data_IF_324540386630
#
_entry.id   IF_324540386630
#
_cell.length_a   1.000
_cell.length_b   1.000
_cell.length_c   1.000
_cell.angle_alpha   90.00
_cell.angle_beta   90.00
_cell.angle_gamma   90.00
#
_symmetry.space_group_name_H-M   'P 1'
#
loop_
_entity.id
_entity.type
_entity.pdbx_description
1 polymer ?
#
# COMPACT_ATOMS: atom_id res chain seq x y z
N UNK A 1 -9.99 5.69 4.81
CA UNK A 1 -9.06 5.92 3.79
C UNK A 1 -8.40 4.91 3.22
N UNK A 2 -7.13 5.10 3.59
CA UNK A 2 -6.22 3.81 3.07
C UNK A 2 -6.11 2.73 3.78
N UNK A 3 -7.64 2.13 4.08
CA UNK A 3 -7.45 0.98 5.36
C UNK A 3 -7.77 -0.29 4.10
N UNK A 4 -8.16 -0.14 2.83
CA UNK A 4 -8.53 -0.70 2.05
C UNK A 4 -7.30 -1.56 1.30
N UNK A 5 -5.95 -0.35 0.94
CA UNK A 5 -4.87 -0.73 0.65
C UNK A 5 -3.61 -1.58 1.86
N UNK A 6 -3.85 -1.07 3.25
CA UNK A 6 -3.51 -1.98 3.98
C UNK A 6 -3.82 -3.54 4.54
N UNK A 7 -5.77 -3.78 4.27
CA UNK A 7 -6.37 -5.00 4.39
C UNK A 7 -5.94 -5.63 3.28
N UNK A 8 -5.79 -5.47 1.83
CA UNK A 8 -4.99 -6.26 1.02
C UNK A 8 -3.67 -6.62 0.96
N UNK A 9 -2.95 -5.71 1.30
CA UNK A 9 -1.73 -6.28 1.47
C UNK A 9 -1.57 -7.26 3.14
N UNK A 10 -2.42 -6.83 3.97
CA UNK A 10 -2.32 -8.04 5.06
C UNK A 10 -3.03 -9.56 4.61
N UNK A 11 -4.00 -9.42 4.01
CA UNK A 11 -4.69 -10.54 3.25
C UNK A 11 -3.60 -11.59 2.41
N UNK A 12 -2.35 -10.36 1.53
CA UNK A 12 -2.02 -11.18 0.99
C UNK A 12 -0.54 -12.11 1.40
N UNK A 13 0.29 -10.84 2.30
CA UNK A 13 1.19 -11.59 3.30
C UNK A 13 1.01 -12.55 4.29
N UNK A 14 -0.62 -12.87 5.12
CA UNK A 14 -1.02 -14.01 5.47
C UNK A 14 -1.44 -15.02 4.88
N UNK A 15 -1.78 -15.28 3.40
CA UNK A 15 -1.88 -16.03 2.17
C UNK A 15 0.14 -16.62 2.16
N UNK A 16 0.62 -15.67 1.96
CA UNK A 16 2.15 -16.00 1.92
C UNK A 16 2.22 -17.15 3.14
N UNK A 17 2.50 -16.73 4.28
CA UNK A 17 2.62 -17.52 6.00
C UNK A 17 1.87 -18.40 5.77
N UNK A 18 0.86 -18.72 5.40
CA UNK A 18 -0.35 -19.38 5.48
C UNK A 18 0.57 -20.88 4.62
N UNK A 19 0.85 -20.45 2.81
CA UNK A 19 1.13 -21.16 2.63
C UNK A 19 2.40 -21.84 2.86
N UNK A 20 3.66 -21.11 3.33
CA UNK A 20 4.92 -21.85 3.68
C UNK A 20 4.73 -22.33 4.95
N UNK A 21 3.75 -22.11 6.21
CA UNK A 21 3.41 -23.19 6.89
C UNK A 21 3.22 -24.23 6.50
N UNK A 22 1.82 -24.46 5.46
CA UNK A 22 1.78 -25.48 4.83
C UNK A 22 2.12 -26.97 4.03
N UNK A 23 3.38 -25.83 3.29
CA UNK A 23 5.11 -26.18 2.71
C UNK A 23 5.55 -26.80 3.69
N UNK A 24 5.93 -26.59 4.68
CA UNK A 24 6.48 -26.73 5.47
C UNK A 24 6.21 -28.45 6.70
N UNK A 25 5.24 -28.18 6.96
CA UNK A 25 4.16 -29.31 7.54
C UNK A 25 3.88 -30.14 6.41
N UNK A 26 3.93 -30.52 5.40
CA UNK A 26 3.83 -31.13 4.58
C UNK A 26 5.18 -32.01 3.96
N UNK A 27 6.32 -31.19 4.18
CA UNK A 27 7.58 -31.54 4.35
C UNK A 27 7.98 -32.57 5.21
N UNK A 28 7.77 -31.92 6.95
CA UNK A 28 8.32 -32.93 7.76
C UNK A 28 7.08 -34.17 7.65
N UNK A 29 6.30 -34.12 7.26
CA UNK A 29 5.01 -35.62 6.98
C UNK A 29 5.80 -36.49 6.20
N UNK A 30 6.72 -35.94 4.86
CA UNK A 30 7.27 -36.82 3.71
C UNK A 30 8.48 -37.32 4.33
N UNK A 31 9.68 -36.49 4.82
CA UNK A 31 10.65 -37.10 4.95
C UNK A 31 10.56 -37.62 6.58
N UNK A 32 9.86 -37.60 7.76
CA UNK A 32 9.35 -38.62 8.38
C UNK A 32 9.36 -40.07 8.04
N UNK A 33 8.21 -39.88 6.96
CA UNK A 33 7.61 -41.66 6.33
C UNK A 33 8.62 -42.17 5.82
N UNK A 34 9.72 -41.25 5.29
CA UNK A 34 10.81 -41.43 4.47
C UNK A 34 11.75 -42.78 5.15
N UNK A 35 11.98 -41.97 6.46
CA UNK A 35 13.12 -42.79 7.52
C UNK A 35 12.77 -43.54 7.90
N UNK A 36 11.04 -43.86 8.31
CA UNK A 36 10.31 -44.90 9.01
C UNK A 36 10.43 -46.07 7.47
N UNK A 37 10.69 -45.80 6.67
CA UNK A 37 10.73 -47.18 5.23
C UNK A 37 11.98 -47.39 5.02
N UNK A 38 12.83 -47.04 5.47
CA UNK A 38 14.50 -46.77 5.42
C UNK A 38 14.74 -47.38 6.49
N UNK A 39 14.55 -47.45 7.82
CA UNK A 39 15.33 -48.53 8.83
C UNK A 39 14.26 -49.44 9.24
N UNK A 40 15.21 -50.34 9.89
CA UNK A 40 15.17 -51.63 10.77
C UNK A 40 13.83 -52.84 9.91
N UNK A 41 15.50 -54.21 9.92
CA UNK A 41 14.61 -55.13 9.96
C UNK A 41 14.16 -55.52 11.85
N UNK A 42 13.55 -55.99 12.09
CA UNK A 42 12.91 -56.07 13.61
C UNK A 42 14.10 -57.30 13.76
N UNK A 43 14.79 -57.57 15.01
CA UNK A 43 15.23 -58.49 15.64
C UNK A 43 14.39 -59.11 16.30
N UNK A 44 14.35 -60.66 15.62
CA UNK A 44 13.15 -61.34 16.52
C UNK A 44 13.20 -61.43 18.10
N UNK A 45 12.76 -60.64 18.68
CA UNK A 45 11.94 -61.13 20.41
C UNK A 45 11.19 -61.82 20.36
N UNK A 46 11.26 -63.15 20.73
CA UNK A 46 9.82 -64.25 21.37
C UNK A 46 9.25 -63.19 22.91
N UNK A 47 8.41 -62.53 22.21
CA UNK A 47 6.85 -63.22 23.61
C UNK A 47 5.92 -63.09 22.94
N UNK A 48 5.33 -64.41 23.32
CA UNK A 48 3.70 -64.74 23.17
C UNK A 48 3.39 -64.14 24.40
N UNK A 49 2.15 -62.97 23.94
CA UNK A 49 1.55 -62.27 24.92
C UNK A 49 0.25 -61.12 24.02
N UNK A 50 -1.31 -61.77 24.39
CA UNK A 50 -2.09 -61.58 23.61
C UNK A 50 -2.72 -60.16 24.04
N UNK A 51 -2.73 -59.18 23.69
CA UNK A 51 -4.08 -58.02 23.29
C UNK A 51 -4.21 -57.42 22.09
N UNK A 52 -6.02 -58.02 21.45
CA UNK A 52 -6.12 -57.14 19.77
C UNK A 52 -6.82 -56.09 20.49
N UNK A 53 -6.16 -54.94 20.10
CA UNK A 53 -6.95 -53.39 20.60
C UNK A 53 -6.65 -53.27 19.22
N UNK A 54 -7.71 -53.52 18.31
CA UNK A 54 -8.01 -52.96 17.00
C UNK A 54 -7.94 -51.88 16.78
N UNK A 55 -6.79 -50.85 16.36
CA UNK A 55 -6.69 -49.41 16.06
C UNK A 55 -6.98 -49.27 14.52
N UNK A 56 -8.18 -48.44 14.64
CA UNK A 56 -8.89 -47.82 13.53
C UNK A 56 -8.26 -46.97 12.84
N UNK A 57 -6.90 -47.37 12.16
CA UNK A 57 -5.97 -45.99 11.69
C UNK A 57 -5.20 -46.50 10.55
N UNK A 58 -6.46 -47.65 9.44
CA UNK A 58 -5.07 -47.70 8.10
C UNK A 58 -6.17 -46.73 7.09
N UNK A 59 -6.34 -45.46 7.55
CA UNK A 59 -6.69 -44.36 6.97
C UNK A 59 -5.83 -43.45 6.41
N UNK A 60 -4.77 -43.35 7.12
CA UNK A 60 -3.73 -42.50 7.29
C UNK A 60 -1.84 -42.99 6.49
N UNK A 61 -2.08 -44.05 6.15
CA UNK A 61 -1.10 -45.05 6.13
C UNK A 61 -0.90 -45.36 4.37
N UNK A 62 -1.89 -44.90 3.26
CA UNK A 62 -1.61 -45.37 2.11
C UNK A 62 -1.26 -43.26 1.85
N UNK A 63 0.12 -43.40 1.66
CA UNK A 63 0.94 -41.87 1.06
C UNK A 63 1.03 -42.42 -0.45
N UNK A 64 0.89 -41.96 -1.46
CA UNK A 64 1.49 -42.48 -2.78
C UNK A 64 3.04 -42.38 -2.85
N UNK A 65 3.21 -43.70 -3.37
CA UNK A 65 4.84 -43.68 -3.36
C UNK A 65 5.39 -43.19 -4.45
N UNK A 66 5.14 -42.96 -5.44
CA UNK A 66 4.88 -41.87 -6.62
C UNK A 66 5.16 -40.76 -6.09
N UNK A 67 4.41 -40.14 -4.94
CA UNK A 67 3.96 -38.63 -4.43
C UNK A 67 5.83 -39.04 -3.70
N UNK A 68 6.39 -39.30 -3.13
CA UNK A 68 7.59 -39.39 -2.05
C UNK A 68 8.76 -39.25 -3.30
N UNK A 69 8.67 -40.61 -4.40
CA UNK A 69 9.34 -40.78 -5.21
C UNK A 69 9.90 -39.10 -6.45
N UNK A 70 8.68 -38.46 -6.34
CA UNK A 70 8.97 -37.11 -6.82
C UNK A 70 8.37 -36.20 -6.07
N UNK A 71 9.33 -36.17 -5.04
CA UNK A 71 9.20 -34.76 -3.95
C UNK A 71 10.84 -34.48 -4.31
N UNK A 72 10.87 -33.01 -4.15
CA UNK A 72 12.35 -32.46 -4.09
C UNK A 72 13.31 -33.04 -2.70
N UNK A 73 14.46 -33.17 -2.73
CA UNK A 73 14.70 -32.79 -1.47
C UNK A 73 14.68 -31.96 -0.65
N UNK A 74 15.10 -32.20 0.39
CA UNK A 74 14.87 -30.95 1.61
C UNK A 74 15.62 -29.86 1.28
N UNK A 75 16.81 -29.32 0.73
CA UNK A 75 17.49 -28.24 0.45
C UNK A 75 16.84 -27.61 -0.63
N UNK A 76 16.37 -28.73 -2.17
CA UNK A 76 15.74 -27.89 -2.65
C UNK A 76 14.40 -27.33 -2.84
N UNK A 77 14.01 -27.44 -1.64
CA UNK A 77 12.72 -27.20 -1.30
C UNK A 77 12.28 -25.94 -0.43
N UNK A 78 13.51 -26.15 0.49
CA UNK A 78 13.83 -24.57 0.90
C UNK A 78 14.50 -23.46 0.47
N UNK A 79 15.17 -23.80 -0.74
CA UNK A 79 15.61 -22.88 -1.30
C UNK A 79 14.01 -22.52 -2.65
N UNK A 80 13.26 -23.31 -2.83
CA UNK A 80 12.08 -22.77 -3.36
C UNK A 80 11.36 -22.03 -3.05
N UNK A 81 11.13 -22.19 -1.38
CA UNK A 81 10.20 -21.60 -0.64
C UNK A 81 10.62 -20.39 -0.21
N UNK A 82 12.46 -20.49 -0.08
CA UNK A 82 13.03 -18.75 0.29
C UNK A 82 12.74 -18.03 -0.57
N UNK A 83 12.59 -18.44 -1.72
CA UNK A 83 13.12 -17.79 -3.22
C UNK A 83 11.68 -17.03 -3.32
N UNK A 84 10.78 -18.03 -3.44
CA UNK A 84 9.15 -17.99 -3.96
C UNK A 84 8.55 -16.53 -2.77
N UNK A 85 8.86 -17.28 -1.68
CA UNK A 85 8.03 -16.16 -0.87
C UNK A 85 9.09 -15.12 -0.86
N UNK A 86 10.33 -14.40 -0.81
CA UNK A 86 11.26 -13.36 -0.47
C UNK A 86 10.52 -12.96 -1.38
N UNK A 87 11.05 -13.49 -2.70
CA UNK A 87 10.45 -12.48 -3.77
C UNK A 87 8.76 -11.86 -3.91
N UNK A 88 7.85 -12.71 -3.30
CA UNK A 88 6.03 -12.37 -2.85
C UNK A 88 6.11 -10.83 -1.93
N UNK A 89 6.56 -11.78 -1.08
CA UNK A 89 6.08 -10.79 0.15
C UNK A 89 7.15 -9.41 0.10
N UNK A 90 7.89 -9.09 -0.70
CA UNK A 90 8.39 -8.06 -1.42
C UNK A 90 7.80 -7.45 -1.96
N UNK A 91 7.25 -8.33 -3.45
CA UNK A 91 6.43 -7.36 -4.21
C UNK A 91 5.45 -7.07 -3.57
N UNK A 92 4.65 -7.65 -2.58
CA UNK A 92 3.27 -7.36 -1.88
C UNK A 92 3.46 -5.88 -1.28
N UNK A 93 4.92 -5.59 -0.31
CA UNK A 93 5.31 -4.55 0.14
C UNK A 93 5.48 -3.34 -1.35
N UNK A 94 6.17 -3.37 -2.08
CA UNK A 94 6.36 -2.88 -3.16
C UNK A 94 5.39 -1.95 -3.84
N UNK A 95 3.98 -2.91 -3.89
CA UNK A 95 2.72 -2.22 -4.11
C UNK A 95 1.95 -1.87 -3.24
N UNK A 96 1.90 -1.79 -1.91
CA UNK A 96 1.53 -1.33 -0.75
C UNK A 96 2.05 -0.08 -0.71
N UNK A 97 3.63 0.28 -0.73
CA UNK A 97 4.09 1.60 -1.15
C UNK A 97 3.28 2.72 -2.04
N UNK A 98 3.45 1.56 -3.32
CA UNK A 98 3.20 2.79 -4.56
C UNK A 98 1.19 3.32 -4.22
N UNK A 99 0.70 2.32 -4.00
CA UNK A 99 -0.33 2.22 -3.40
C UNK A 99 -1.27 3.28 -2.31
N UNK A 100 0.01 3.36 -1.66
CA UNK A 100 -0.53 4.47 -0.51
C UNK A 100 -0.40 5.79 -1.20
N UNK A 101 1.02 6.15 -1.88
CA UNK A 101 1.50 6.88 -2.19
C UNK A 101 0.24 7.98 -3.22
N UNK A 102 -0.04 6.88 -3.87
CA UNK A 102 -0.71 7.14 -5.37
C UNK A 102 -2.29 7.82 -4.86
N UNK A 103 -3.01 7.10 -3.46
CA UNK A 103 -3.67 7.40 -2.89
C UNK A 103 -3.76 8.76 -2.00
N UNK A 104 -2.83 9.14 -1.64
CA UNK A 104 -2.33 10.19 -1.04
C UNK A 104 -2.36 11.07 -1.96
N UNK A 105 -1.82 10.79 -3.30
CA UNK A 105 -1.36 12.10 -4.13
C UNK A 105 -2.86 12.46 -4.86
N UNK A 106 -3.77 11.74 -4.86
CA UNK A 106 -5.21 11.55 -5.53
C UNK A 106 -5.73 12.74 -3.94
N UNK A 107 -5.19 12.53 -3.32
CA UNK A 107 -5.92 13.62 -2.14
C UNK A 107 -5.92 14.58 -2.14
N UNK A 108 -4.41 14.91 -2.53
CA UNK A 108 -3.67 16.44 -2.52
C UNK A 108 -4.56 17.43 -3.60
N UNK A 109 -5.49 17.69 -4.62
CA UNK A 109 -6.22 18.08 -4.93
C UNK A 109 -7.24 18.50 -4.15
N UNK A 110 -7.73 17.79 -3.17
CA UNK A 110 -8.75 17.96 -2.60
C UNK A 110 -8.89 18.69 -1.43
N UNK A 111 -7.18 18.35 -0.52
CA UNK A 111 -6.81 19.33 0.40
C UNK A 111 -6.46 20.96 -0.14
N UNK A 112 -5.95 20.96 -1.13
CA UNK A 112 -5.42 22.02 -1.76
C UNK A 112 -5.85 22.27 -3.29
N UNK A 113 -7.38 23.05 -3.01
CA UNK A 113 -8.18 23.24 -4.56
C UNK A 113 -7.34 24.00 -5.18
N UNK A 114 -5.97 24.96 -5.39
CA UNK A 114 -4.92 25.15 -6.00
C UNK A 114 -3.60 24.21 -5.87
N UNK A 115 -3.26 24.27 -7.22
CA UNK A 115 -1.83 24.02 -7.15
C UNK A 115 -0.60 24.74 -6.73
N UNK A 116 -1.01 26.23 -6.61
CA UNK A 116 -0.22 26.90 -6.10
C UNK A 116 -0.06 26.95 -4.35
N UNK A 117 -1.18 25.82 -3.80
CA UNK A 117 -1.10 25.96 -2.76
C UNK A 117 -0.44 24.76 -2.11
N UNK A 118 -0.14 23.88 -2.86
CA UNK A 118 0.79 22.58 -2.42
C UNK A 118 1.93 23.09 -1.40
N UNK A 119 2.60 22.23 -1.21
CA UNK A 119 4.05 22.29 -0.48
C UNK A 119 5.04 22.48 -1.42
N UNK A 120 5.40 23.55 -1.47
CA UNK A 120 7.42 23.68 -2.52
C UNK A 120 7.54 22.09 -3.28
N UNK A 121 8.20 21.46 -1.94
CA UNK A 121 8.55 20.10 -2.23
C UNK A 121 7.32 19.55 -3.06
N UNK A 122 6.40 19.26 -3.36
CA UNK A 122 5.14 18.61 -4.09
C UNK A 122 5.18 19.02 -5.86
N UNK A 123 5.56 20.63 -5.59
CA UNK A 123 5.60 21.49 -6.88
C UNK A 123 6.48 20.90 -7.87
N UNK A 124 7.58 20.80 -7.16
CA UNK A 124 9.37 21.01 -7.71
C UNK A 124 9.00 19.66 -7.77
N UNK A 125 8.89 18.57 -7.18
CA UNK A 125 9.02 16.96 -7.74
C UNK A 125 7.90 16.90 -8.88
N UNK A 126 6.61 17.19 -8.84
CA UNK A 126 6.03 17.54 -9.81
C UNK A 126 6.11 17.69 -11.26
N UNK A 127 6.86 18.93 -10.89
CA UNK A 127 7.60 19.71 -12.10
C UNK A 127 8.70 19.18 -13.05
N UNK A 128 9.48 19.04 -12.34
CA UNK A 128 10.62 18.33 -12.65
C UNK A 128 10.72 16.66 -12.77
N UNK A 129 9.77 15.62 -12.86
CA UNK A 129 9.31 14.55 -13.09
C UNK A 129 8.79 14.41 -13.91
N UNK A 130 7.39 15.27 -14.32
CA UNK A 130 6.77 15.68 -15.37
C UNK A 130 8.10 15.31 -17.04
N UNK A 131 8.64 16.48 -16.53
CA UNK A 131 9.95 16.66 -17.39
C UNK A 131 10.85 15.33 -17.88
N UNK A 132 11.08 14.87 -16.67
CA UNK A 132 11.75 13.17 -17.01
C UNK A 132 10.69 12.46 -17.57
N UNK A 133 9.97 12.22 -17.45
CA UNK A 133 9.16 11.50 -17.75
C UNK A 133 8.99 12.23 -19.34
N UNK A 134 8.74 12.89 -19.81
CA UNK A 134 8.31 13.19 -20.90
C UNK A 134 9.99 12.96 -22.03
N UNK A 135 11.06 13.21 -21.26
CA UNK A 135 12.33 12.99 -22.03
C UNK A 135 12.49 11.12 -22.05
N UNK A 136 11.89 10.37 -21.25
CA UNK A 136 12.28 9.19 -21.12
C UNK A 136 11.09 8.58 -21.64
N UNK A 137 9.41 8.84 -22.66
CA UNK A 137 8.17 8.35 -23.23
C UNK A 137 8.84 8.49 -24.33
N UNK A 138 8.30 7.10 -24.76
CA UNK A 138 8.24 6.78 -26.21
C UNK A 138 7.04 5.48 -25.84
N UNK A 139 6.81 5.00 -27.25
CA UNK A 139 5.77 4.01 -27.42
C UNK A 139 6.03 2.11 -27.43
N UNK A 140 7.47 2.32 -26.66
CA UNK A 140 7.96 1.03 -26.73
C UNK A 140 9.02 1.22 -25.25
N UNK A 141 8.62 2.55 -24.47
CA UNK A 141 9.60 2.55 -23.05
C UNK A 141 8.74 2.60 -21.91
N UNK A 142 9.19 2.87 -20.79
CA UNK A 142 8.76 2.47 -19.76
C UNK A 142 7.37 3.31 -19.04
N UNK A 143 7.52 4.32 -19.44
CA UNK A 143 6.13 4.99 -19.59
C UNK A 143 5.08 4.83 -20.92
N UNK A 144 4.88 3.68 -21.15
CA UNK A 144 4.09 3.61 -22.46
C UNK A 144 2.42 3.36 -21.84
N UNK A 145 2.49 3.12 -20.68
CA UNK A 145 0.83 3.13 -19.88
C UNK A 145 0.54 4.64 -19.73
N UNK A 146 1.13 6.12 -20.27
CA UNK A 146 0.97 7.27 -20.10
C UNK A 146 0.56 7.46 -21.65
N UNK A 147 -0.66 8.03 -22.21
CA UNK A 147 -0.15 9.35 -23.68
C UNK A 147 0.34 10.64 -22.97
N UNK A 148 1.34 11.05 -24.07
CA UNK A 148 1.88 12.19 -24.08
C UNK A 148 0.88 13.94 -23.66
N UNK A 149 -0.16 13.37 -23.73
CA UNK A 149 -1.28 14.07 -23.47
C UNK A 149 -1.30 14.19 -21.58
N UNK A 150 -1.56 13.11 -21.18
CA UNK A 150 -2.25 12.91 -20.25
C UNK A 150 -0.70 13.00 -19.15
N UNK A 151 0.42 13.73 -19.55
CA UNK A 151 1.52 13.28 -18.60
C UNK A 151 1.75 14.83 -18.79
N UNK A 152 1.70 16.00 -19.51
CA UNK A 152 1.49 17.28 -19.43
C UNK A 152 0.14 18.05 -18.60
N UNK A 153 -1.14 17.15 -18.97
CA UNK A 153 -1.82 17.56 -18.13
C UNK A 153 -2.35 17.94 -16.87
N UNK A 154 -2.22 17.32 -16.09
CA UNK A 154 -2.17 17.53 -14.56
C UNK A 154 -0.94 18.71 -14.24
N UNK A 155 0.33 19.07 -15.31
CA UNK A 155 0.98 19.98 -15.00
C UNK A 155 0.30 21.86 -15.38
N UNK A 156 -0.06 21.36 -16.72
CA UNK A 156 -0.66 22.48 -17.32
C UNK A 156 -1.95 23.25 -16.18
N UNK A 157 -2.77 22.01 -16.30
CA UNK A 157 -3.93 22.41 -15.19
C UNK A 157 -3.90 23.83 -14.57
N UNK A 158 -2.31 22.65 -13.39
CA UNK A 158 -2.02 23.38 -12.03
C UNK A 158 -1.75 24.71 -12.23
N UNK A 159 -0.93 25.07 -13.02
CA UNK A 159 -0.01 26.27 -13.86
C UNK A 159 -1.03 27.06 -14.28
N UNK A 160 -2.16 27.08 -14.93
CA UNK A 160 -3.33 27.97 -15.28
C UNK A 160 -4.31 27.92 -14.31
N UNK A 161 -3.80 27.30 -13.25
CA UNK A 161 -5.34 27.72 -11.95
C UNK A 161 -6.18 27.61 -12.13
N UNK A 162 -6.28 25.94 -13.02
CA UNK A 162 -7.76 25.30 -13.42
C UNK A 162 -8.43 25.40 -11.99
N UNK A 163 -9.76 25.23 -12.05
CA UNK A 163 -10.09 25.01 -10.74
C UNK A 163 -10.44 23.36 -10.17
N UNK A 164 -10.40 22.62 -11.33
CA UNK A 164 -9.77 21.18 -10.84
C UNK A 164 -8.28 20.85 -11.47
N UNK A 165 -7.41 20.34 -10.78
CA UNK A 165 -5.79 20.16 -11.25
C UNK A 165 -5.64 18.72 -11.19
N UNK A 166 -5.24 17.67 -11.20
CA UNK A 166 -4.79 16.54 -10.97
C UNK A 166 -3.17 16.63 -10.65
N UNK A 167 -2.52 15.44 -10.48
CA UNK A 167 -1.01 15.59 -10.10
C UNK A 167 -0.85 14.18 -10.89
N UNK A 168 0.27 13.88 -11.53
CA UNK A 168 0.92 12.94 -12.34
C UNK A 168 1.11 11.79 -11.29
N UNK A 169 0.80 10.81 -10.68
CA UNK A 169 1.26 9.94 -9.68
C UNK A 169 2.70 9.48 -10.16
N UNK A 170 3.20 9.18 -11.36
CA UNK A 170 4.38 8.25 -12.01
C UNK A 170 5.14 9.55 -11.31
N UNK A 171 4.53 10.43 -11.57
CA UNK A 171 6.23 11.91 -11.32
C UNK A 171 6.48 12.16 -9.90
N UNK A 172 6.03 10.98 -9.17
CA UNK A 172 6.18 10.95 -7.61
C UNK A 172 6.92 9.40 -7.44
N UNK A 173 7.31 8.80 -8.22
CA UNK A 173 7.62 7.21 -8.51
C UNK A 173 8.55 7.05 -9.41
N UNK A 174 9.40 8.11 -10.49
CA UNK A 174 10.17 7.58 -11.11
C UNK A 174 11.67 7.57 -10.78
N UNK A 175 11.74 5.91 -10.49
CA UNK A 175 12.81 5.29 -9.84
C UNK A 175 13.05 4.90 -8.41
N UNK A 176 11.60 4.26 -8.07
CA UNK A 176 12.02 2.58 -6.46
C UNK A 176 12.62 2.23 -6.90
N UNK A 177 13.80 1.50 -7.48
CA UNK A 177 14.73 0.70 -7.36
C UNK A 177 15.20 -0.18 -6.07
N UNK A 178 13.71 -1.12 -5.40
CA UNK A 178 14.12 -1.35 -4.30
C UNK A 178 13.66 -0.27 -3.52
N UNK A 179 12.28 0.07 -2.38
CA UNK A 179 11.76 0.42 -1.67
C UNK A 179 13.08 0.33 -0.22
N UNK A 180 13.98 0.50 -0.15
CA UNK A 180 14.99 0.52 1.16
C UNK A 180 14.33 2.20 1.77
N UNK A 181 15.26 2.13 2.90
CA UNK A 181 14.58 3.15 3.63
C UNK A 181 14.81 4.55 3.06
N UNK A 182 16.12 4.75 2.11
CA UNK A 182 16.52 5.99 1.76
C UNK A 182 15.40 6.34 0.56
N UNK A 183 14.71 5.15 -0.05
CA UNK A 183 13.93 5.29 -1.08
C UNK A 183 12.45 5.79 -0.38
N UNK A 184 12.00 4.90 0.01
CA UNK A 184 10.65 5.46 1.18
C UNK A 184 10.38 7.06 1.84
N UNK A 185 11.95 7.41 1.94
CA UNK A 185 12.47 9.07 2.87
C UNK A 185 12.29 9.88 1.50
N UNK A 186 12.98 9.33 0.56
CA UNK A 186 12.68 10.50 -1.31
C UNK A 186 11.18 10.24 -0.99
N UNK A 187 10.49 9.53 -1.67
CA UNK A 187 9.21 9.51 -2.07
C UNK A 187 8.07 9.83 -1.08
N UNK A 188 8.18 9.68 0.34
CA UNK A 188 7.27 10.46 1.41
C UNK A 188 7.54 12.11 1.56
N UNK A 189 9.26 12.09 1.47
CA UNK A 189 9.66 13.56 1.68
C UNK A 189 8.87 14.29 0.48
N UNK A 190 9.03 13.91 -0.67
CA UNK A 190 8.61 14.72 -1.76
C UNK A 190 6.87 14.88 -1.67
N UNK A 191 6.04 14.22 -1.06
CA UNK A 191 4.58 14.17 -0.51
C UNK A 191 4.58 15.27 0.61
N UNK A 192 5.50 15.82 1.16
CA UNK A 192 5.63 16.48 2.68
C UNK A 192 5.53 15.62 3.53
N UNK A 193 5.95 14.40 3.48
CA UNK A 193 6.42 13.57 5.44
C UNK A 193 7.56 13.65 5.20
N UNK A 194 8.75 14.33 5.17
CA UNK A 194 10.35 14.83 5.63
C UNK A 194 10.70 13.63 6.34
N UNK A 195 10.29 13.60 7.56
CA UNK A 195 10.42 13.00 9.10
C UNK A 195 9.66 11.51 8.49
N UNK A 196 9.48 10.49 7.38
CA UNK A 196 8.61 9.56 7.21
C UNK A 196 9.28 8.69 8.01
N UNK A 197 10.39 8.28 7.65
CA UNK A 197 11.26 6.87 8.06
C UNK A 197 11.57 6.90 9.83
N UNK A 198 11.79 8.00 9.82
CA UNK A 198 11.72 8.20 11.56
C UNK A 198 10.85 8.27 12.45
N UNK A 199 9.41 8.85 11.88
CA UNK A 199 8.47 8.17 12.19
C UNK A 199 7.90 6.73 12.35
N UNK A 200 8.14 6.13 11.16
CA UNK A 200 8.32 4.83 11.41
C UNK A 200 9.20 4.08 12.38
N UNK A 201 10.40 4.39 12.64
CA UNK A 201 11.20 3.81 13.56
C UNK A 201 10.68 4.32 14.94
N UNK A 202 10.22 5.66 15.26
CA UNK A 202 9.69 5.45 16.70
C UNK A 202 7.98 5.19 16.63
N UNK A 203 7.20 4.50 15.16
CA UNK A 203 5.98 3.86 15.59
C UNK A 203 5.64 2.50 16.28
N UNK A 204 4.70 2.44 17.05
CA UNK A 204 4.71 1.81 18.59
C UNK A 204 4.72 0.71 18.21
N UNK A 205 4.32 0.46 16.89
CA UNK A 205 3.87 -1.06 16.66
C UNK A 205 5.24 -1.53 16.06
N UNK A 206 5.82 -0.74 14.88
CA UNK A 206 7.18 -0.82 15.01
C UNK A 206 8.38 -1.09 16.13
N UNK A 207 8.43 -0.69 17.21
CA UNK A 207 9.38 -0.36 18.28
C UNK A 207 8.85 -1.66 18.71
N UNK A 208 7.80 -1.92 19.10
CA UNK A 208 6.75 -3.14 19.93
C UNK A 208 7.10 -4.21 19.55
N UNK A 209 7.56 -4.59 17.71
CA UNK A 209 7.63 -5.66 16.76
C UNK A 209 9.42 -5.66 17.13
N UNK A 210 10.10 -4.74 16.85
CA UNK A 210 11.21 -5.01 16.88
C UNK A 210 12.24 -5.37 18.39
N UNK A 211 11.47 -4.53 19.69
CA UNK A 211 11.77 -5.11 21.12
C UNK A 211 11.49 -6.56 21.11
N UNK A 212 10.43 -7.15 20.75
CA UNK A 212 9.52 -8.77 20.78
C UNK A 212 10.35 -9.65 20.02
N UNK A 213 10.78 -8.97 18.29
CA UNK A 213 11.46 -10.45 17.82
C UNK A 213 12.63 -10.16 17.65
N UNK A 214 13.36 -9.05 17.72
CA UNK A 214 14.79 -8.95 17.92
C UNK A 214 15.55 -8.36 18.79
N UNK A 215 14.72 -7.94 20.15
CA UNK A 215 15.52 -8.02 21.30
C UNK A 215 16.77 -6.72 21.61
N UNK A 216 16.12 -5.67 20.56
CA UNK A 216 17.40 -4.58 20.04
C UNK A 216 18.75 -4.87 19.54
N UNK A 217 18.81 -6.56 19.15
CA UNK A 217 20.03 -6.38 18.30
C UNK A 217 19.59 -5.98 16.63
N UNK A 218 19.26 -5.44 16.36
CA UNK A 218 18.19 -5.08 14.67
C UNK A 218 17.75 -3.68 15.14
N UNK A 219 17.89 -3.33 13.87
CA UNK A 219 16.75 -1.90 13.77
C UNK A 219 16.13 -2.14 12.28
N UNK A 220 14.62 -1.07 12.42
CA UNK A 220 13.85 -1.94 11.28
C UNK A 220 14.92 -1.60 9.78
N UNK A 221 15.50 -0.45 10.00
CA UNK A 221 16.73 -0.14 8.77
C UNK A 221 17.42 -1.52 8.25
N UNK A 222 18.03 -2.31 9.21
CA UNK A 222 18.83 -3.15 8.76
C UNK A 222 18.14 -4.49 8.45
N UNK A 223 16.99 -4.81 9.03
CA UNK A 223 15.84 -5.56 8.64
C UNK A 223 15.39 -5.16 7.54
N UNK A 224 15.10 -4.02 7.08
CA UNK A 224 14.39 -3.67 5.48
C UNK A 224 15.76 -4.29 4.64
N UNK A 225 16.42 -3.91 4.99
CA UNK A 225 18.07 -3.77 4.08
C UNK A 225 17.95 -6.09 4.05
N UNK A 226 18.17 -6.42 5.02
CA UNK A 226 18.61 -8.04 4.75
C UNK A 226 17.22 -8.31 4.05
N UNK A 227 15.76 -7.74 4.27
CA UNK A 227 15.15 -8.52 3.02
C UNK A 227 15.24 -8.02 1.63
N UNK A 228 15.45 -6.86 1.20
CA UNK A 228 16.01 -6.29 -0.07
C UNK A 228 17.05 -7.37 -0.15
N UNK A 229 17.80 -7.64 0.66
CA UNK A 229 19.26 -8.32 0.03
C UNK A 229 18.88 -10.09 -0.49
N UNK A 230 18.06 -10.55 0.29
CA UNK A 230 17.14 -11.78 0.11
C UNK A 230 16.58 -11.95 -1.19
N UNK A 231 15.86 -10.87 -1.39
CA UNK A 231 15.00 -11.11 -2.74
C UNK A 231 16.07 -10.77 -3.92
N UNK A 232 17.39 -9.89 -3.63
CA UNK A 232 17.94 -9.59 -4.79
C UNK A 232 18.28 -11.24 -5.08
N UNK A 233 19.27 -11.79 -3.88
CA UNK A 233 19.94 -13.08 -3.91
C UNK A 233 18.63 -14.01 -4.85
N UNK A 234 17.77 -14.18 -4.02
CA UNK A 234 17.29 -15.26 -4.57
C UNK A 234 16.53 -14.93 -6.25
N UNK A 235 16.79 -13.96 -7.00
CA UNK A 235 16.50 -13.56 -8.42
C UNK A 235 17.84 -14.44 -8.74
N UNK A 236 18.96 -14.44 -8.37
CA UNK A 236 20.37 -14.90 -8.51
C UNK A 236 20.27 -16.56 -8.46
N UNK A 237 21.11 -17.02 -9.62
CA UNK A 237 21.03 -18.74 -9.56
C UNK A 237 22.01 -19.38 -8.59
N UNK A 238 22.38 -18.61 -7.51
CA UNK A 238 23.30 -19.32 -6.57
C UNK A 238 22.42 -18.89 -5.40
N UNK A 239 21.92 -19.35 -4.42
CA UNK A 239 21.80 -18.44 -2.86
C UNK A 239 22.22 -20.13 -1.78
N UNK A 240 23.41 -18.68 -1.55
CA UNK A 240 24.03 -19.93 0.08
C UNK A 240 23.66 -20.02 1.23
N UNK A 241 22.43 -18.84 1.19
CA UNK A 241 22.19 -18.38 2.90
C UNK A 241 20.57 -18.38 2.54
N UNK A 242 20.03 -19.73 2.82
CA UNK A 242 18.55 -20.22 2.91
C UNK A 242 18.15 -19.98 4.35
N UNK A 243 17.41 -18.86 4.26
CA UNK A 243 16.44 -18.22 6.09
C UNK A 243 15.60 -20.01 6.32
N UNK A 244 15.30 -19.94 7.34
CA UNK A 244 14.09 -20.64 8.11
C UNK A 244 12.64 -20.11 7.37
N UNK A 245 11.92 -21.40 7.38
CA UNK A 245 10.87 -21.30 7.07
C UNK A 245 10.28 -19.90 8.58
N UNK A 246 10.54 -20.18 9.96
CA UNK A 246 10.23 -19.05 10.82
C UNK A 246 10.77 -17.82 10.69
N UNK A 247 11.96 -17.66 9.93
CA UNK A 247 12.33 -16.32 9.37
C UNK A 247 11.88 -15.29 8.60
N UNK A 248 11.34 -16.56 7.58
CA UNK A 248 10.83 -15.78 6.76
C UNK A 248 9.51 -15.10 6.99
N UNK A 249 8.93 -15.92 8.17
CA UNK A 249 7.55 -15.41 8.44
C UNK A 249 7.64 -14.31 9.23
N UNK A 250 8.85 -14.26 10.33
CA UNK A 250 8.95 -12.53 10.86
C UNK A 250 9.56 -11.84 9.86
N UNK A 251 10.03 -11.49 8.55
CA UNK A 251 10.53 -10.74 7.73
C UNK A 251 8.84 -10.62 7.09
N UNK A 252 8.02 -11.63 6.91
CA UNK A 252 6.79 -11.23 6.60
C UNK A 252 5.72 -10.14 7.53
N UNK A 253 5.90 -10.34 8.65
CA UNK A 253 5.06 -10.12 9.42
C UNK A 253 5.99 -8.57 10.10
N UNK A 254 6.95 -8.50 10.00
CA UNK A 254 7.89 -7.32 10.09
C UNK A 254 7.32 -6.17 8.71
N UNK A 255 7.02 -6.94 7.68
CA UNK A 255 7.17 -6.15 6.45
C UNK A 255 5.31 -5.47 6.43
N UNK A 256 4.68 -6.75 7.19
CA UNK A 256 3.11 -6.05 7.53
C UNK A 256 3.01 -4.92 8.34
N UNK A 257 3.85 -4.76 9.74
CA UNK A 257 4.50 -3.99 10.45
C UNK A 257 5.05 -2.42 9.92
N UNK A 258 5.59 -2.56 8.98
CA UNK A 258 6.00 -1.40 8.80
C UNK A 258 5.05 -0.43 7.65
N UNK A 259 4.03 -1.48 6.83
CA UNK A 259 2.69 -1.13 6.28
C UNK A 259 1.86 -0.49 7.15
N UNK A 260 1.77 -0.91 8.01
CA UNK A 260 0.73 -0.50 9.44
C UNK A 260 1.61 1.16 9.62
N UNK A 261 2.19 1.15 10.08
CA UNK A 261 2.89 2.55 10.25
C UNK A 261 2.99 3.72 9.20
N UNK A 262 3.42 2.63 8.03
CA UNK A 262 3.13 3.93 7.15
C UNK A 262 1.97 4.51 6.80
N UNK A 263 0.71 3.66 6.91
CA UNK A 263 -0.50 4.22 6.82
C UNK A 263 -1.15 4.74 7.76
N UNK A 264 -0.18 4.62 9.28
CA UNK A 264 -1.02 5.42 10.07
C UNK A 264 -0.33 6.96 9.75
N UNK A 265 1.08 7.40 9.29
CA UNK A 265 1.82 8.35 9.53
C UNK A 265 0.90 9.32 7.91
N UNK A 266 0.93 8.31 7.09
CA UNK A 266 0.20 9.07 5.87
C UNK A 266 -1.25 9.67 6.54
N UNK A 267 -2.53 8.43 7.04
CA UNK A 267 -3.49 9.14 7.68
C UNK A 267 -3.79 10.08 8.42
N UNK A 268 -2.88 10.10 9.62
CA UNK A 268 -2.15 11.11 10.20
C UNK A 268 -2.44 12.33 9.73
N UNK A 269 -1.36 12.37 8.69
CA UNK A 269 -1.21 13.35 7.93
C UNK A 269 -1.84 14.54 7.47
N UNK A 270 -2.93 13.17 7.07
CA UNK A 270 -3.96 14.06 5.88
C UNK A 270 -5.26 14.45 6.72
N UNK A 271 -4.93 13.81 8.18
CA UNK A 271 -6.46 14.20 8.95
C UNK A 271 -5.58 15.49 9.62
N UNK A 272 -4.54 15.65 10.33
CA UNK A 272 -4.05 17.20 10.34
C UNK A 272 -4.22 17.96 9.44
N UNK A 273 -3.87 17.96 8.18
CA UNK A 273 -4.43 18.57 6.59
C UNK A 273 -5.59 19.51 6.70
N UNK A 274 -6.70 18.15 6.80
CA UNK A 274 -8.33 18.23 6.48
C UNK A 274 -8.67 19.46 7.93
N UNK A 275 -7.98 19.15 9.08
CA UNK A 275 -8.24 20.06 10.40
C UNK A 275 -7.70 21.71 10.08
N UNK A 276 -6.37 21.94 9.44
CA UNK A 276 -5.70 23.19 9.74
C UNK A 276 -6.48 23.79 7.91
N UNK A 277 -6.88 23.00 6.90
CA UNK A 277 -7.26 23.71 5.75
C UNK A 277 -9.20 23.82 6.04
N UNK A 278 -9.29 24.20 7.72
CA UNK A 278 -11.00 23.54 7.95
C UNK A 278 -12.34 23.21 7.20
N UNK A 279 -11.42 21.78 6.74
CA UNK A 279 -12.41 21.22 5.80
C UNK A 279 -12.69 20.19 6.87
N UNK A 280 -12.25 19.98 8.42
CA UNK A 280 -13.44 19.45 9.44
C UNK A 280 -13.49 20.34 10.47
N UNK A 281 -14.62 20.25 10.67
CA UNK A 281 -15.10 21.65 11.61
C UNK A 281 -14.84 21.13 13.40
N UNK A 282 -14.61 21.91 13.68
CA UNK A 282 -14.63 21.49 15.76
C UNK A 282 -15.47 21.17 15.78
N UNK A 283 -16.03 20.27 16.27
CA UNK A 283 -17.13 20.52 16.87
C UNK A 283 -17.45 20.26 18.46
N UNK A 284 -16.21 19.89 19.02
CA UNK A 284 -16.83 19.61 20.99
C UNK A 284 -15.12 19.25 21.74
N UNK A 285 -15.05 18.79 22.64
CA UNK A 285 -14.41 18.16 23.30
C UNK A 285 -15.05 16.78 24.41
N UNK A 286 -13.54 15.95 24.19
CA UNK A 286 -13.72 15.25 25.35
C UNK A 286 -13.58 15.36 26.59
N UNK A 287 -15.14 15.30 27.26
CA UNK A 287 -15.01 15.62 28.71
C UNK A 287 -14.63 14.61 29.83
N UNK A 288 -14.91 13.29 29.81
CA UNK A 288 -14.72 12.27 30.67
C UNK A 288 -14.88 11.05 30.02
N UNK A 289 -13.70 9.80 30.35
CA UNK A 289 -14.08 8.68 29.93
C UNK A 289 -14.57 7.70 30.92
N UNK A 290 -15.31 7.16 30.70
CA UNK A 290 -16.31 6.03 31.16
C UNK A 290 -15.76 4.43 30.57
N UNK A 291 -14.72 4.17 30.81
CA UNK A 291 -14.40 3.28 30.29
C UNK A 291 -14.29 2.39 28.93
N UNK A 292 -15.10 2.47 28.69
CA UNK A 292 -15.12 1.99 26.80
C UNK A 292 -16.15 3.30 26.59
N UNK A 293 -16.54 4.29 26.66
CA UNK A 293 -17.37 5.50 26.51
C UNK A 293 -16.86 6.56 26.83
N UNK A 294 -17.05 7.64 26.19
CA UNK A 294 -16.32 9.00 26.41
C UNK A 294 -17.91 10.16 26.49
N UNK A 295 -17.73 10.80 27.66
CA UNK A 295 -18.13 11.75 27.64
C UNK A 295 -17.81 12.93 26.77
N UNK A 296 -18.80 13.45 25.68
CA UNK A 296 -18.67 14.20 25.33
C UNK A 296 -19.10 16.15 25.19
N UNK A 297 -18.85 17.08 25.39
CA UNK A 297 -19.32 18.22 25.02
C UNK A 297 -19.21 18.75 23.49
N UNK A 298 -20.30 18.68 22.93
CA UNK A 298 -20.47 19.57 21.53
C UNK A 298 -21.33 20.48 20.89
N UNK A 299 -20.91 21.34 20.08
CA UNK A 299 -21.33 22.14 19.66
C UNK A 299 -21.92 22.03 18.50
N UNK A 300 -23.18 22.80 17.84
CA UNK A 300 -23.90 22.98 16.81
C UNK A 300 -23.54 22.06 15.44
N UNK A 301 -23.77 20.77 16.01
CA UNK A 301 -23.92 19.70 15.11
C UNK A 301 -25.00 18.00 14.70
N UNK A 302 -24.89 17.90 13.63
CA UNK A 302 -25.38 16.32 13.83
C UNK A 302 -23.88 15.25 13.79
N UNK A 303 -24.82 14.56 14.56
CA UNK A 303 -24.07 12.99 15.27
C UNK A 303 -24.91 12.01 14.99
N UNK A 304 -24.47 10.89 13.89
CA UNK A 304 -25.33 9.52 13.94
C UNK A 304 -24.08 8.50 14.33
N UNK A 305 -25.05 6.94 14.64
CA UNK A 305 -24.20 6.29 14.80
C UNK A 305 -23.49 5.80 12.92
N UNK A 306 -22.02 5.39 12.80
CA UNK A 306 -21.76 5.42 11.93
C UNK A 306 -20.81 6.49 11.43
N UNK A 307 -20.61 7.59 12.21
CA UNK A 307 -19.83 8.55 11.67
C UNK A 307 -18.78 8.35 11.88
N UNK A 308 -17.37 9.48 10.88
CA UNK A 308 -16.55 9.37 11.41
C UNK A 308 -16.11 10.88 12.50
N UNK A 309 -15.41 10.66 12.83
CA UNK A 309 -14.94 11.94 13.89
C UNK A 309 -13.14 11.59 13.76
N UNK A 310 -12.66 13.22 13.92
CA UNK A 310 -11.13 13.10 14.04
C UNK A 310 -11.16 14.13 15.52
N UNK A 311 -9.91 13.04 16.09
CA UNK A 311 -9.91 13.76 17.83
C UNK A 311 -8.18 14.09 17.75
N UNK A 312 -8.09 14.88 18.55
CA UNK A 312 -6.52 15.34 18.74
C UNK A 312 -6.19 16.00 19.72
N UNK A 313 -5.11 15.94 20.57
CA UNK A 313 -4.73 16.21 21.62
C UNK A 313 -2.95 16.14 20.94
N UNK A 314 -2.56 17.52 21.08
CA UNK A 314 -1.07 17.91 20.75
C UNK A 314 -0.99 17.54 19.21
N UNK A 315 -0.06 16.53 19.23
CA UNK A 315 0.62 16.64 17.73
C UNK A 315 -0.01 15.08 17.60
N UNK A 316 -0.80 14.35 18.44
CA UNK A 316 -1.96 12.84 18.03
C UNK A 316 -2.98 13.54 17.78
N UNK A 317 -3.23 12.79 16.13
CA UNK A 317 -4.12 13.09 15.29
C UNK A 317 -4.89 11.03 15.80
N UNK A 318 -6.50 10.92 15.39
CA UNK A 318 -6.81 9.49 15.10
C UNK A 318 -8.02 10.21 14.28
N UNK A 319 -8.44 9.02 13.62
CA UNK A 319 -10.19 8.72 12.77
C UNK A 319 -10.44 7.50 14.77
N UNK A 320 -11.84 8.07 14.40
CA UNK A 320 -12.66 7.32 15.80
C UNK A 320 -13.82 7.05 14.78
N UNK A 321 -14.84 6.13 14.88
CA UNK A 321 -16.18 6.02 14.41
C UNK A 321 -17.24 5.91 15.83
N UNK A 322 -18.18 6.61 15.78
CA UNK A 322 -19.31 6.37 16.48
C UNK A 322 -20.20 5.14 16.57
N UNK A 323 -20.06 4.12 17.62
CA UNK A 323 -20.46 2.88 17.49
C UNK A 323 -21.83 3.35 18.61
N UNK A 324 -22.17 4.09 19.31
CA UNK A 324 -23.24 4.42 19.77
C UNK A 324 -23.68 5.59 20.45
N UNK A 325 -24.76 6.14 20.69
CA UNK A 325 -24.73 7.48 21.10
C UNK A 325 -26.04 7.10 22.28
N UNK A 326 -25.91 7.85 23.71
CA UNK A 326 -26.65 8.02 24.97
C UNK A 326 -26.76 9.29 25.05
N UNK A 327 -28.09 9.70 25.18
CA UNK A 327 -28.59 11.16 25.90
C UNK A 327 -29.45 11.02 26.74
N UNK A 328 -29.23 11.52 28.32
CA UNK A 328 -30.16 10.76 29.26
C UNK A 328 -30.69 9.99 29.49
N UNK A 329 -29.59 9.11 29.30
CA UNK A 329 -30.11 7.11 30.16
C UNK A 329 -30.59 6.93 28.88
N UNK A 330 -31.02 7.69 27.80
CA UNK A 330 -31.52 6.80 26.84
C UNK A 330 -30.14 6.79 25.35
N UNK A 331 -30.82 5.33 24.67
CA UNK A 331 -29.72 5.13 23.69
C UNK A 331 -30.34 5.60 22.23
N UNK A 332 -30.00 6.72 21.57
CA UNK A 332 -29.90 7.48 20.34
C UNK A 332 -29.44 6.78 19.00
N UNK A 333 -29.69 6.78 17.74
CA UNK A 333 -29.48 6.52 17.02
C UNK A 333 -28.36 7.61 16.25
N UNK A 334 -29.14 9.09 16.35
CA UNK A 334 -28.99 10.15 15.88
C UNK A 334 -28.94 11.26 16.93
N UNK A 335 -28.30 12.48 17.05
CA UNK A 335 -28.71 13.54 17.91
C UNK A 335 -28.29 14.65 17.34
N UNK A 336 -29.28 15.86 17.28
CA UNK A 336 -28.75 17.02 16.85
C UNK A 336 -28.82 18.00 17.95
N UNK A 337 -27.62 18.26 17.70
CA UNK A 337 -26.83 19.65 18.84
C UNK A 337 -27.06 20.98 18.23
N UNK A 338 -27.58 21.32 19.55
CA UNK A 338 -28.11 22.85 18.91
C UNK A 338 -27.46 23.82 19.33
N UNK A 339 -26.77 24.12 20.73
CA UNK A 339 -25.98 24.61 21.57
C UNK A 339 -24.74 23.54 22.67
N UNK A 340 -24.18 24.33 23.42
CA UNK A 340 -23.54 23.11 24.10
C UNK A 340 -23.91 22.12 25.09
N UNK A 341 -24.25 20.90 24.79
CA UNK A 341 -24.69 19.37 25.11
C UNK A 341 -23.49 18.48 25.28
N UNK A 342 -24.23 18.15 26.63
CA UNK A 342 -22.97 16.60 26.68
C UNK A 342 -24.00 15.12 26.56
N UNK A 343 -22.85 14.23 25.80
CA UNK A 343 -23.37 13.09 26.05
C UNK A 343 -22.49 12.13 26.19
N UNK A 344 -23.11 11.03 26.09
CA UNK A 344 -22.05 9.33 26.18
C UNK A 344 -21.93 9.19 24.84
N UNK A 345 -21.17 9.13 24.22
CA UNK A 345 -20.69 7.78 23.16
C UNK A 345 -19.51 7.02 23.22
N UNK A 346 -20.23 5.82 22.68
CA UNK A 346 -19.20 4.69 21.51
C UNK A 346 -18.23 4.78 20.64
N UNK A 347 -17.01 4.69 20.83
CA UNK A 347 -16.47 5.35 19.79
C UNK A 347 -15.58 3.71 19.54
N UNK A 348 -15.02 3.99 17.85
CA UNK A 348 -14.38 2.74 17.73
C UNK A 348 -12.67 2.87 19.05
N UNK A 349 -12.58 3.83 19.15
CA UNK A 349 -11.44 4.02 20.22
C UNK A 349 -11.97 5.15 21.33
N UNK A 350 -11.73 4.56 22.46
CA UNK A 350 -12.22 5.92 23.51
C UNK A 350 -11.18 6.54 23.77
N UNK A 351 -10.83 8.10 23.77
CA UNK A 351 -9.72 8.83 24.06
C UNK A 351 -9.93 9.34 25.51
N UNK A 352 -9.33 9.79 25.67
CA UNK A 352 -9.09 10.28 27.12
C UNK A 352 -9.28 11.61 27.45
N UNK A 353 -9.74 12.02 28.64
CA UNK A 353 -10.21 13.55 29.03
C UNK A 353 -9.33 14.74 27.87
N UNK A 354 -9.96 15.51 27.40
CA UNK A 354 -8.81 16.48 26.89
C UNK A 354 -8.92 16.67 25.49
N UNK A 355 -9.37 15.86 24.65
CA UNK A 355 -9.31 15.66 23.16
C UNK A 355 -10.57 16.72 22.41
N UNK A 356 -9.69 17.26 21.78
CA UNK A 356 -10.81 17.97 20.51
C UNK A 356 -11.24 16.79 19.64
N UNK A 357 -12.52 17.11 19.44
CA UNK A 357 -13.28 16.53 18.26
C UNK A 357 -13.70 17.45 17.06
N UNK A 358 -13.70 16.84 16.38
CA UNK A 358 -13.60 17.40 15.20
C UNK A 358 -14.62 16.67 14.17
N UNK A 359 -15.61 17.07 13.59
CA UNK A 359 -16.37 16.29 12.42
C UNK A 359 -15.73 15.59 11.10
N UNK A 360 -15.51 14.58 10.49
CA UNK A 360 -14.96 14.03 9.53
C UNK A 360 -15.55 14.70 8.68
N UNK A 361 -15.28 15.37 7.18
CA UNK A 361 -16.33 16.02 6.54
C UNK A 361 -16.74 14.84 5.67
N UNK A 362 -17.55 14.53 5.42
CA UNK A 362 -18.66 13.67 4.61
C UNK A 362 -17.55 13.38 3.18
N UNK A 363 -17.00 12.26 2.93
CA UNK A 363 -16.46 11.54 1.70
C UNK A 363 -17.86 11.60 0.95
N UNK A 364 -17.74 12.35 0.03
CA UNK A 364 -18.03 11.79 -1.18
C UNK A 364 -17.34 11.07 -1.65
N UNK A 365 -16.94 9.80 -1.88
CA UNK A 365 -16.27 8.83 -2.39
C UNK A 365 -15.73 9.07 -4.08
N UNK A 366 -15.00 10.19 -4.45
CA UNK A 366 -14.34 10.67 -5.28
C UNK A 366 -13.66 9.26 -5.77
N UNK A 367 -13.35 8.41 -4.80
CA UNK A 367 -12.65 7.36 -4.89
C UNK A 367 -13.18 5.90 -6.09
N UNK A 368 -14.79 5.58 -5.32
CA UNK A 368 -15.92 5.08 -5.89
C UNK A 368 -16.26 5.25 -7.40
N UNK A 369 -16.02 6.50 -7.26
CA UNK A 369 -16.38 7.11 -8.95
C UNK A 369 -15.31 7.28 -9.85
N UNK A 370 -13.91 6.79 -9.65
CA UNK A 370 -12.80 6.81 -10.00
C UNK A 370 -12.81 5.15 -10.91
N UNK A 371 -13.18 4.59 -9.94
CA UNK A 371 -13.01 2.93 -10.38
C UNK A 371 -14.07 2.46 -11.17
N UNK A 372 -15.03 3.06 -10.95
CA UNK A 372 -16.43 3.14 -12.17
C UNK A 372 -16.01 3.35 -12.91
N UNK A 373 -15.57 4.16 -14.17
CA UNK A 373 -14.97 5.43 -14.59
C UNK A 373 -13.96 4.39 -15.80
N UNK A 374 -12.93 3.82 -14.85
CA UNK A 374 -12.13 3.08 -15.42
C UNK A 374 -12.91 1.92 -16.27
N UNK A 375 -13.67 1.02 -15.52
CA UNK A 375 -14.56 -0.43 -15.55
C UNK A 375 -15.18 0.20 -17.18
N UNK A 376 -16.20 1.73 -17.05
CA UNK A 376 -16.67 1.91 -18.10
C UNK A 376 -16.39 2.28 -19.34
N UNK A 377 -14.97 2.52 -19.81
CA UNK A 377 -14.13 2.84 -21.04
C UNK A 377 -13.74 1.35 -21.37
N UNK A 378 -13.46 0.43 -20.22
CA UNK A 378 -13.36 -1.07 -21.10
C UNK A 378 -14.42 -1.74 -22.25
N UNK A 379 -15.28 -1.21 -22.05
CA UNK A 379 -16.59 -2.08 -22.47
C UNK A 379 -16.99 -1.79 -23.91
N UNK A 380 -16.08 -0.61 -24.30
CA UNK A 380 -16.89 -0.05 -25.51
C UNK A 380 -15.60 -0.53 -26.71
N UNK A 381 -14.92 -1.54 -26.50
CA UNK A 381 -13.92 -1.76 -27.70
C UNK A 381 -14.32 -2.92 -27.90
N UNK A 382 -15.33 -3.63 -28.22
CA UNK A 382 -15.64 -5.20 -29.41
C UNK A 382 -16.50 -4.88 -30.09
N UNK A 383 -16.99 -3.76 -30.94
CA UNK A 383 -17.39 -3.52 -32.30
C UNK A 383 -15.96 -2.92 -33.16
N UNK A 384 -15.84 -3.97 -33.88
CA UNK A 384 -15.57 -3.95 -35.18
C UNK A 384 -15.73 -4.31 -36.09
N UNK A 385 -15.92 -3.17 -37.12
CA UNK A 385 -16.96 -3.29 -38.52
C UNK A 385 -15.92 -4.37 -39.84
N UNK A 386 -17.07 -5.42 -39.70
CA UNK A 386 -16.59 -5.92 -40.99
C UNK A 386 -16.67 -5.45 -42.22
N UNK A 387 -15.22 -5.34 -43.10
CA UNK A 387 -15.03 -4.31 -44.67
C UNK A 387 -14.39 -5.88 -45.45
N UNK A 388 -15.49 -6.22 -46.08
CA UNK A 388 -15.50 -6.98 -47.08
C UNK A 388 -15.02 -5.38 -48.18
N UNK A 389 -13.83 -5.99 -49.01
CA UNK A 389 -13.51 -5.31 -50.30
C UNK A 389 -14.36 -5.52 -51.85
N UNK A 390 -14.62 -4.35 -52.38
CA UNK A 390 -13.10 -4.89 -53.13
C UNK A 390 -12.96 -3.91 -53.96
N UNK A 391 -12.08 -4.49 -54.95
CA UNK A 391 -10.74 -3.56 -55.52
C UNK A 391 -11.67 -3.05 -56.76
N UNK A 392 -10.60 -1.70 -57.12
CA UNK A 392 -10.34 -1.27 -58.49
C UNK A 392 -9.40 -0.27 -58.96
N UNK A 393 -8.84 -0.39 -59.73
CA UNK A 393 -7.59 0.24 -60.40
C UNK A 393 -7.59 1.60 -60.68
N UNK A 394 -6.31 2.27 -60.96
CA UNK A 394 -6.02 3.41 -61.72
C UNK A 394 -6.14 4.80 -60.94
N UNK A 395 -5.21 6.15 -61.66
CA UNK A 395 -3.86 5.65 -62.23
C UNK A 395 -3.54 7.37 -62.41
N UNK A 396 -2.47 7.74 -62.55
CA UNK A 396 -1.56 8.95 -62.60
C UNK A 396 -2.01 10.82 -62.17
N UNK A 397 -0.98 10.95 -61.50
CA UNK A 397 -0.06 12.59 -61.81
C UNK A 397 -0.37 13.61 -61.21
N UNK A 398 0.80 14.55 -61.72
CA UNK A 398 0.85 16.36 -61.35
C UNK A 398 1.17 16.54 -60.05
N UNK A 399 2.19 16.85 -59.50
CA UNK A 399 3.11 18.02 -59.96
C UNK A 399 2.90 19.56 -59.29
N UNK A 400 4.24 19.80 -59.03
CA UNK A 400 4.15 21.49 -58.28
C UNK A 400 4.13 21.25 -56.57
N UNK A 401 5.14 22.34 -56.35
CA UNK A 401 6.17 23.12 -56.84
C UNK A 401 6.74 23.62 -55.24
N UNK A 402 8.29 23.83 -55.42
CA UNK A 402 9.01 24.37 -54.59
C UNK A 402 8.90 25.90 -54.47
N UNK A 403 8.98 26.88 -53.49
CA UNK A 403 10.62 27.13 -53.54
C UNK A 403 11.29 27.04 -52.01
N UNK A 404 12.14 27.27 -52.17
CA UNK A 404 13.08 27.97 -51.19
C UNK A 404 12.94 29.59 -51.03
N UNK A 405 13.32 30.01 -49.22
CA UNK A 405 13.93 30.99 -49.23
C UNK A 405 14.92 31.03 -47.74
N UNK A 406 15.75 30.98 -48.19
CA UNK A 406 16.87 32.44 -48.02
C UNK A 406 17.37 32.89 -46.38
N UNK A 407 19.34 32.22 -46.19
CA UNK A 407 19.33 32.75 -45.39
C UNK A 407 19.74 34.01 -45.12
N UNK A 408 19.91 34.41 -43.84
CA UNK A 408 20.63 35.79 -43.56
C UNK A 408 20.97 35.58 -41.94
N UNK A 409 22.76 36.12 -42.71
CA UNK A 409 23.24 36.25 -41.44
C UNK A 409 23.37 37.81 -41.09
N UNK A 410 23.80 38.47 -39.72
CA UNK A 410 24.00 38.92 -39.47
C UNK A 410 24.99 39.39 -38.51
N UNK A 411 26.65 38.95 -38.35
CA UNK A 411 27.57 39.39 -37.54
C UNK A 411 27.75 41.06 -37.11
N UNK A 412 27.79 41.45 -36.29
CA UNK A 412 28.57 43.08 -35.88
C UNK A 412 28.23 43.61 -34.62
N UNK A 413 29.01 43.57 -34.06
CA UNK A 413 29.79 43.92 -33.43
C UNK A 413 29.77 45.26 -32.69
N UNK A 414 30.79 45.54 -31.43
CA UNK A 414 30.97 46.46 -30.78
C UNK A 414 30.24 47.30 -29.65
N UNK A 415 30.83 47.75 -28.42
CA UNK A 415 30.74 49.03 -27.98
C UNK A 415 31.36 48.72 -26.50
N UNK A 416 32.28 49.03 -25.98
CA UNK A 416 33.32 49.42 -24.38
C UNK A 416 32.59 50.13 -23.54
N UNK A 417 32.12 50.58 -22.30
CA UNK A 417 32.24 50.79 -20.94
C UNK A 417 32.08 50.59 -20.10
#
# INVERSE_FOLDING_TARGET
MFENTLTSASKSIQTVISVLRTNDALRALLLRKGQDASGAQPEPSNHTGIDNTKCESDAVCNFPQELLAAAPNKIDWQIFDHCASFTRIYAIFEQFVTDLATAYIGELPVLYPTYSGLSESVRTQHRVAVGQILQKWSSDGPYRHLTEQSIVKGLSDGLAAAPKYSLLADAFLIDPHNYRPAAIRKIFGYLGFSDCWQGVQRHAAVTNYMAKIYGGSETAESVLTAIVEFRNNASHSVVSDVASVDDICKYAEFLLTLCTALCDIVHKGVIRRRIEAGMAPEIGVVVTRFGRASGVRLRSCELSIGDELYIRRGNSFRSVRVKSIRKVREDREKVVVTSDEEFGVLLTHSPDEGYIVYKAPHLHSAFDNAIQADESLAEDASDEPDTNGPAADEDSSSAADLPQGTSVNVDGVAGAS
#
